data_IF_508614438074
#
_entry.id   IF_508614438074
#
_cell.length_a   1.000
_cell.length_b   1.000
_cell.length_c   1.000
_cell.angle_alpha   90.00
_cell.angle_beta   90.00
_cell.angle_gamma   90.00
#
_symmetry.space_group_name_H-M   'P 1'
#
loop_
_entity.id
_entity.type
_entity.pdbx_description
1 polymer ?
#
# COMPACT_ATOMS: atom_id res chain seq x y z
N UNK A 1 13.86 6.68 15.65
CA UNK A 1 13.52 5.75 14.32
C UNK A 1 13.65 4.25 14.57
N UNK A 2 12.60 3.64 14.62
CA UNK A 2 12.59 2.33 15.42
C UNK A 2 13.41 0.90 13.91
N UNK A 3 13.79 0.62 15.30
CA UNK A 3 15.05 -0.62 14.59
C UNK A 3 13.98 -1.13 13.29
N UNK A 4 14.14 -1.89 12.40
CA UNK A 4 13.53 -2.82 11.27
C UNK A 4 13.77 -4.02 11.57
N UNK A 5 12.87 -5.00 11.03
CA UNK A 5 13.00 -6.60 11.53
C UNK A 5 14.17 -6.73 10.81
N UNK A 6 14.56 -6.34 9.83
CA UNK A 6 15.59 -7.18 8.48
C UNK A 6 17.16 -7.07 9.47
N UNK A 7 16.91 -5.76 10.34
CA UNK A 7 18.29 -5.96 10.84
C UNK A 7 18.62 -6.72 12.41
N UNK A 8 18.01 -6.82 12.70
CA UNK A 8 17.82 -9.09 13.10
C UNK A 8 18.18 -9.99 12.66
N UNK A 9 18.39 -10.03 10.76
CA UNK A 9 18.61 -11.17 10.19
C UNK A 9 20.58 -11.55 10.75
N UNK A 10 21.36 -10.79 10.27
CA UNK A 10 22.46 -11.15 10.71
C UNK A 10 22.79 -11.69 11.93
N UNK A 11 22.38 -10.88 13.17
CA UNK A 11 22.00 -11.74 14.39
C UNK A 11 21.93 -12.86 15.01
N UNK A 12 20.77 -13.26 14.07
CA UNK A 12 19.77 -14.91 14.15
C UNK A 12 21.19 -15.44 13.62
N UNK A 13 21.31 -15.25 12.65
CA UNK A 13 22.73 -16.38 11.68
C UNK A 13 23.86 -16.43 12.69
N UNK A 14 24.44 -15.07 13.45
CA UNK A 14 25.56 -15.33 13.95
C UNK A 14 25.20 -16.04 15.23
N UNK A 15 23.74 -16.17 15.97
CA UNK A 15 23.11 -16.46 16.97
C UNK A 15 23.45 -18.45 16.63
N UNK A 16 22.98 -18.84 15.54
CA UNK A 16 22.83 -20.22 14.89
C UNK A 16 23.99 -20.75 14.80
N UNK A 17 25.05 -19.94 13.96
CA UNK A 17 26.29 -20.58 13.59
C UNK A 17 27.27 -20.52 15.46
N UNK A 18 27.01 -19.95 16.40
CA UNK A 18 27.39 -20.12 18.10
C UNK A 18 26.99 -21.88 18.23
N UNK A 19 25.71 -22.18 18.03
CA UNK A 19 25.65 -23.41 18.13
C UNK A 19 25.78 -24.49 16.99
N UNK A 20 26.50 -24.30 16.15
CA UNK A 20 27.31 -25.35 14.98
C UNK A 20 25.81 -25.33 13.99
N UNK A 21 25.42 -24.28 13.66
CA UNK A 21 24.53 -24.59 12.67
C UNK A 21 22.64 -25.32 12.79
N UNK A 22 22.59 -25.16 14.22
CA UNK A 22 21.13 -25.39 14.84
C UNK A 22 20.91 -24.71 16.36
N UNK A 23 19.77 -24.30 16.89
CA UNK A 23 19.74 -23.46 17.77
C UNK A 23 18.30 -23.39 17.92
N UNK A 24 17.86 -23.57 19.26
CA UNK A 24 16.40 -23.43 19.89
C UNK A 24 15.99 -21.68 20.02
N UNK A 25 15.18 -21.17 19.98
CA UNK A 25 13.88 -20.04 19.75
C UNK A 25 14.96 -19.72 20.78
N UNK A 26 14.82 -20.11 22.29
CA UNK A 26 15.27 -19.47 23.53
C UNK A 26 16.49 -18.99 23.68
N UNK A 27 17.41 -19.70 22.85
CA UNK A 27 18.80 -19.57 22.95
C UNK A 27 19.15 -18.53 21.71
N UNK A 28 18.66 -18.32 20.53
CA UNK A 28 18.67 -17.41 19.95
C UNK A 28 18.23 -16.10 20.42
N UNK A 29 17.49 -15.95 21.39
CA UNK A 29 16.89 -14.73 22.15
C UNK A 29 17.29 -14.29 23.03
N UNK A 30 17.83 -15.29 23.84
CA UNK A 30 19.55 -14.79 25.24
C UNK A 30 20.34 -14.63 24.59
N UNK A 31 21.00 -14.92 23.34
CA UNK A 31 21.92 -14.64 22.34
C UNK A 31 21.98 -13.38 22.12
N UNK A 32 21.18 -12.79 21.52
CA UNK A 32 20.44 -11.57 21.03
C UNK A 32 20.29 -10.55 21.83
N UNK A 33 19.75 -10.79 23.22
CA UNK A 33 19.67 -9.58 24.09
C UNK A 33 20.87 -9.54 24.64
N UNK A 34 21.97 -10.31 24.93
CA UNK A 34 23.30 -10.31 25.44
C UNK A 34 24.24 -9.82 24.75
N UNK A 35 24.08 -9.97 23.34
CA UNK A 35 25.05 -9.55 22.69
C UNK A 35 25.12 -8.20 21.29
N UNK A 36 23.75 -7.82 21.57
CA UNK A 36 23.16 -6.47 20.84
C UNK A 36 22.61 -5.77 21.78
N UNK A 37 23.82 -5.42 22.26
CA UNK A 37 23.03 -4.40 23.57
C UNK A 37 22.91 -2.99 22.89
N UNK A 38 23.62 -2.63 21.47
CA UNK A 38 23.56 -1.44 20.96
C UNK A 38 22.01 -1.03 20.32
N UNK A 39 21.54 -2.23 20.08
CA UNK A 39 20.40 -1.97 19.39
C UNK A 39 18.88 -1.65 20.38
N UNK A 40 19.16 -2.32 21.82
CA UNK A 40 18.11 -1.42 22.87
C UNK A 40 18.57 -0.30 22.96
N UNK A 41 19.60 0.20 23.34
CA UNK A 41 20.35 1.54 23.94
C UNK A 41 19.64 2.68 22.65
N UNK A 42 19.71 2.05 21.21
CA UNK A 42 19.12 2.85 19.90
C UNK A 42 18.15 2.90 20.02
N UNK A 43 17.23 1.59 20.23
CA UNK A 43 15.78 2.04 20.27
C UNK A 43 15.58 0.74 21.82
N UNK A 44 15.21 1.51 22.43
CA UNK A 44 14.66 0.83 24.02
C UNK A 44 13.00 0.90 23.65
N UNK A 45 12.10 1.26 22.90
CA UNK A 45 11.04 0.60 22.93
C UNK A 45 10.94 -1.02 22.34
N UNK A 46 11.95 -1.45 21.42
CA UNK A 46 12.23 -3.02 21.15
C UNK A 46 11.98 -3.91 22.57
N UNK A 47 12.40 -3.02 23.91
CA UNK A 47 11.85 -4.18 25.22
C UNK A 47 10.43 -3.75 25.38
N UNK A 48 9.05 -2.95 24.80
CA UNK A 48 8.02 -2.80 25.36
C UNK A 48 7.37 -3.85 24.65
N UNK A 49 6.36 -4.18 24.66
CA UNK A 49 5.18 -5.03 24.26
C UNK A 49 4.21 -4.35 23.21
N UNK A 50 3.42 -4.70 22.19
CA UNK A 50 2.46 -4.19 21.59
C UNK A 50 1.23 -3.88 22.36
N UNK A 51 1.16 -4.72 23.42
CA UNK A 51 0.12 -4.47 24.29
C UNK A 51 0.10 -4.33 25.66
N UNK A 52 -0.08 -3.62 26.72
CA UNK A 52 0.40 -3.17 28.16
C UNK A 52 -0.25 -4.59 28.62
N UNK A 53 1.07 -5.47 29.14
CA UNK A 53 0.44 -6.79 30.25
C UNK A 53 0.79 -8.00 29.62
N UNK A 54 0.30 -8.02 28.57
CA UNK A 54 0.04 -9.00 27.54
C UNK A 54 -0.23 -9.40 26.27
N UNK A 55 0.62 -8.31 25.85
CA UNK A 55 1.41 -8.47 23.70
C UNK A 55 2.49 -9.02 24.29
N UNK A 56 2.96 -9.12 22.61
CA UNK A 56 4.53 -10.19 22.53
C UNK A 56 5.19 -8.60 22.98
N UNK A 57 6.60 -9.23 22.85
CA UNK A 57 7.85 -8.33 23.04
C UNK A 57 8.11 -8.23 21.81
N UNK A 58 8.42 -6.32 21.62
CA UNK A 58 8.58 -5.59 20.22
C UNK A 58 9.36 -6.80 19.70
N UNK A 59 10.69 -6.46 19.84
CA UNK A 59 11.66 -7.24 18.92
C UNK A 59 11.46 -8.68 19.20
N UNK A 60 11.04 -9.38 20.29
CA UNK A 60 11.09 -10.60 19.79
C UNK A 60 9.82 -11.17 18.53
N UNK A 61 9.13 -10.25 18.52
CA UNK A 61 8.32 -10.43 17.03
C UNK A 61 8.58 -9.80 16.04
N UNK A 62 9.25 -8.25 15.61
CA UNK A 62 10.76 -8.48 15.06
C UNK A 62 12.01 -9.86 14.27
N UNK A 63 11.97 -10.26 15.29
CA UNK A 63 12.95 -11.40 15.30
C UNK A 63 11.80 -12.73 14.37
N UNK A 64 10.74 -12.77 14.89
CA UNK A 64 9.52 -13.69 14.27
C UNK A 64 9.87 -13.25 12.63
N UNK A 65 9.60 -12.11 12.31
CA UNK A 65 9.38 -11.73 10.85
C UNK A 65 10.60 -11.91 10.55
N UNK A 66 11.90 -11.26 11.15
CA UNK A 66 13.15 -11.93 10.29
C UNK A 66 13.06 -13.16 9.88
N UNK A 67 13.11 -14.05 10.75
CA UNK A 67 12.55 -16.09 10.36
C UNK A 67 11.99 -16.23 9.41
N UNK A 68 10.97 -15.60 9.32
CA UNK A 68 9.69 -16.63 8.40
C UNK A 68 11.00 -15.65 6.95
N UNK A 69 11.12 -14.45 6.65
CA UNK A 69 11.54 -13.90 5.90
C UNK A 69 13.05 -14.83 5.52
N UNK A 70 14.15 -15.00 5.99
CA UNK A 70 15.18 -15.83 6.07
C UNK A 70 14.90 -17.24 5.49
N UNK A 71 13.86 -17.92 6.10
CA UNK A 71 13.53 -19.08 5.43
C UNK A 71 12.43 -18.94 3.89
N UNK A 72 12.30 -17.74 3.66
CA UNK A 72 11.89 -17.67 1.95
C UNK A 72 12.95 -17.56 1.11
N UNK A 73 13.95 -16.91 2.04
CA UNK A 73 15.10 -16.87 0.95
C UNK A 73 16.07 -18.08 1.17
N UNK A 74 15.64 -19.08 1.81
CA UNK A 74 16.30 -20.70 1.83
C UNK A 74 17.45 -20.48 2.77
N UNK A 75 17.69 -19.23 3.84
CA UNK A 75 18.88 -19.48 4.47
C UNK A 75 18.62 -19.92 5.86
N UNK A 76 17.47 -20.04 6.25
CA UNK A 76 17.16 -20.89 7.64
C UNK A 76 16.02 -22.04 7.11
N UNK A 77 16.18 -22.97 7.83
CA UNK A 77 14.98 -24.42 8.09
C UNK A 77 14.74 -24.78 9.02
N UNK A 78 13.15 -24.93 9.34
CA UNK A 78 12.69 -25.95 10.92
C UNK A 78 12.57 -26.68 10.84
N UNK A 79 13.73 -27.88 11.00
CA UNK A 79 13.18 -29.05 11.60
C UNK A 79 12.25 -29.45 11.93
N UNK A 80 12.03 -28.96 13.47
CA UNK A 80 11.23 -28.86 13.99
C UNK A 80 10.72 -27.92 14.99
N UNK A 81 9.32 -27.78 15.68
CA UNK A 81 9.10 -26.94 16.51
C UNK A 81 9.85 -26.42 17.24
N UNK A 82 10.23 -25.28 17.29
CA UNK A 82 11.37 -23.87 18.10
C UNK A 82 12.81 -24.74 18.12
N UNK A 83 12.83 -25.19 16.61
CA UNK A 83 14.40 -25.45 16.09
C UNK A 83 14.49 -24.56 15.07
N UNK A 84 15.80 -24.24 14.99
CA UNK A 84 16.55 -23.28 13.33
C UNK A 84 17.42 -23.64 13.04
N UNK A 85 17.66 -23.46 11.96
CA UNK A 85 18.81 -24.71 11.31
C UNK A 85 18.91 -23.62 10.00
N UNK A 86 20.56 -22.87 10.22
CA UNK A 86 20.98 -22.72 9.45
C UNK A 86 21.31 -23.24 7.96
N UNK A 87 21.11 -22.62 6.75
CA UNK A 87 21.44 -23.43 5.72
C UNK A 87 22.80 -22.91 5.17
N UNK A 88 23.12 -23.92 4.00
CA UNK A 88 24.40 -23.61 3.06
C UNK A 88 24.28 -22.21 2.86
N UNK A 89 23.06 -21.78 2.36
CA UNK A 89 23.16 -20.21 2.02
C UNK A 89 23.13 -19.33 3.16
N UNK A 90 22.81 -19.63 4.00
CA UNK A 90 22.45 -18.55 5.50
C UNK A 90 24.18 -18.67 5.74
N UNK A 91 24.67 -19.81 5.96
CA UNK A 91 26.49 -19.89 5.90
C UNK A 91 26.78 -19.39 5.65
N UNK A 92 26.96 -19.14 3.68
CA UNK A 92 27.39 -17.98 3.08
C UNK A 92 27.05 -16.79 2.93
N UNK A 93 25.78 -16.54 3.27
CA UNK A 93 25.62 -14.91 3.58
C UNK A 93 26.09 -14.92 4.88
N UNK A 94 26.31 -15.15 5.96
CA UNK A 94 27.27 -14.73 7.14
C UNK A 94 28.77 -14.88 7.06
N UNK A 95 29.28 -15.41 6.12
CA UNK A 95 30.54 -15.43 6.09
C UNK A 95 30.85 -14.56 5.17
N UNK A 96 30.36 -14.02 3.99
CA UNK A 96 30.50 -13.24 3.37
C UNK A 96 30.01 -11.72 4.09
N UNK A 97 29.32 -11.49 4.86
CA UNK A 97 29.30 -10.12 6.01
C UNK A 97 30.33 -10.02 6.38
N UNK A 98 30.77 -11.44 7.28
CA UNK A 98 32.57 -11.22 8.33
C UNK A 98 33.40 -11.04 7.21
N UNK A 99 33.12 -10.71 6.01
CA UNK A 99 34.54 -10.74 5.45
C UNK A 99 34.63 -9.43 4.99
N UNK A 100 33.49 -8.65 4.55
CA UNK A 100 33.29 -7.39 4.39
C UNK A 100 33.05 -6.47 4.15
N UNK A 101 31.91 -6.79 5.62
CA UNK A 101 30.75 -5.67 6.65
C UNK A 101 29.71 -5.43 5.85
N UNK A 102 29.54 -5.99 4.36
CA UNK A 102 28.37 -5.27 3.66
C UNK A 102 27.21 -6.79 3.78
N UNK A 103 26.43 -6.55 3.89
CA UNK A 103 24.82 -7.72 4.06
C UNK A 103 24.99 -7.66 2.53
N UNK A 104 24.75 -8.77 1.76
CA UNK A 104 24.68 -9.32 0.49
C UNK A 104 22.80 -8.70 0.14
N UNK A 105 22.27 -9.35 1.37
CA UNK A 105 21.08 -8.74 1.38
C UNK A 105 20.45 -7.52 1.53
N UNK A 106 20.97 -6.53 2.02
CA UNK A 106 20.95 -5.13 2.37
C UNK A 106 20.04 -4.75 0.94
N UNK A 107 18.91 -3.97 1.69
CA UNK A 107 18.15 -3.17 0.09
C UNK A 107 17.49 -4.41 -0.30
N UNK A 108 17.41 -5.79 -0.59
CA UNK A 108 16.74 -6.56 -1.25
C UNK A 108 15.50 -7.15 -0.05
N UNK A 109 14.95 -6.35 1.31
CA UNK A 109 14.21 -6.03 1.71
C UNK A 109 12.49 -5.66 0.68
N UNK A 110 12.89 -4.47 -0.18
CA UNK A 110 11.76 -3.87 -1.22
C UNK A 110 11.62 -5.21 -2.20
N UNK A 111 12.53 -5.76 -2.98
CA UNK A 111 12.94 -6.53 -4.29
C UNK A 111 12.32 -7.78 -3.46
N UNK A 112 11.98 -8.66 -2.48
CA UNK A 112 11.10 -9.82 -2.07
C UNK A 112 9.93 -9.69 -1.13
N UNK A 113 9.37 -8.75 -1.54
CA UNK A 113 8.04 -8.20 -1.11
C UNK A 113 7.38 -8.10 0.26
N UNK A 114 7.90 -7.74 1.66
CA UNK A 114 7.26 -6.93 2.30
C UNK A 114 7.58 -5.52 2.77
N UNK A 115 6.04 -4.61 2.45
CA UNK A 115 6.01 -3.38 3.22
C UNK A 115 4.74 -3.63 4.04
N UNK A 116 4.10 -4.79 4.03
CA UNK A 116 3.35 -5.65 4.80
C UNK A 116 3.27 -7.04 4.02
N UNK A 117 3.20 -8.15 5.56
CA UNK A 117 3.11 -9.58 5.55
C UNK A 117 1.76 -9.80 4.91
N UNK A 118 1.61 -9.42 4.03
CA UNK A 118 0.58 -10.59 2.82
C UNK A 118 1.02 -10.69 1.73
N UNK A 119 2.15 -11.68 1.46
CA UNK A 119 2.67 -11.61 0.43
C UNK A 119 2.02 -12.69 -0.70
N UNK A 120 1.15 -12.46 -2.02
CA UNK A 120 1.19 -13.54 -2.99
C UNK A 120 1.78 -12.31 -4.08
N UNK A 121 2.68 -13.23 -4.84
CA UNK A 121 3.35 -12.81 -5.78
C UNK A 121 4.33 -11.24 -6.12
N UNK A 122 5.12 -11.49 -6.64
CA UNK A 122 6.65 -10.59 -7.11
C UNK A 122 5.63 -9.82 -8.70
N UNK A 123 5.40 -8.17 -8.44
CA UNK A 123 4.14 -7.81 -9.35
C UNK A 123 5.45 -7.75 -10.83
N UNK A 124 6.68 -7.52 -10.72
CA UNK A 124 7.16 -7.59 -11.86
C UNK A 124 8.18 -8.66 -12.62
N UNK A 125 7.51 -9.92 -12.10
CA UNK A 125 7.77 -11.11 -12.33
C UNK A 125 6.25 -11.83 -12.78
N UNK A 126 5.14 -11.33 -12.68
CA UNK A 126 4.14 -11.81 -13.75
C UNK A 126 4.25 -10.85 -15.21
N UNK A 127 4.16 -11.92 -15.97
CA UNK A 127 4.26 -12.37 -17.35
C UNK A 127 2.80 -11.87 -17.95
N UNK A 128 2.44 -10.40 -17.70
CA UNK A 128 1.34 -10.14 -18.17
C UNK A 128 1.46 -10.35 -19.48
N UNK A 129 0.07 -11.41 -19.55
CA UNK A 129 -0.13 -11.52 -20.55
C UNK A 129 -0.95 -10.80 -21.72
N UNK A 130 -0.23 -10.16 -22.79
CA UNK A 130 -0.30 -8.86 -23.51
C UNK A 130 -2.12 -9.13 -23.14
N UNK A 131 -3.17 -8.41 -22.90
CA UNK A 131 -4.12 -8.07 -22.57
C UNK A 131 -5.04 -7.70 -24.15
N UNK A 132 -5.96 -8.89 -24.13
CA UNK A 132 -6.62 -8.50 -25.30
C UNK A 132 -6.74 -7.09 -25.98
N UNK A 133 -6.90 -6.86 -27.20
CA UNK A 133 -7.06 -4.82 -27.45
C UNK A 133 -8.29 -4.71 -26.75
N UNK A 134 -8.22 -3.71 -25.45
CA UNK A 134 -9.37 -3.63 -25.26
C UNK A 134 -9.74 -2.04 -26.39
N UNK A 135 -11.05 -1.78 -25.99
CA UNK A 135 -11.60 -0.85 -26.42
C UNK A 135 -11.22 0.33 -25.04
N UNK A 136 -10.46 1.18 -25.73
CA UNK A 136 -9.88 2.34 -24.92
C UNK A 136 -10.34 4.25 -25.56
N UNK A 137 -10.52 5.11 -24.66
CA UNK A 137 -11.20 6.44 -25.16
C UNK A 137 -9.88 6.74 -25.67
N UNK A 138 -10.15 7.99 -26.32
CA UNK A 138 -8.89 8.96 -26.61
C UNK A 138 -7.51 9.08 -25.92
N UNK A 139 -6.52 9.46 -26.51
CA UNK A 139 -5.37 10.20 -25.66
C UNK A 139 -5.62 11.08 -24.68
N UNK A 140 -5.85 11.01 -22.79
CA UNK A 140 -5.93 11.69 -22.28
C UNK A 140 -4.27 12.51 -21.37
N UNK A 141 -3.81 11.10 -21.14
CA UNK A 141 -2.28 11.51 -20.62
C UNK A 141 -2.33 12.74 -19.21
N UNK A 142 -2.80 12.23 -18.38
CA UNK A 142 -3.64 12.83 -16.95
C UNK A 142 -3.20 12.63 -15.91
N UNK A 143 -2.33 13.15 -15.06
CA UNK A 143 -1.78 12.03 -13.78
C UNK A 143 -1.93 10.73 -13.96
N UNK A 144 -0.96 10.37 -14.55
CA UNK A 144 -0.73 8.51 -14.87
C UNK A 144 -1.76 8.15 -15.46
N UNK A 145 -2.79 8.74 -16.25
CA UNK A 145 -3.92 8.14 -16.65
C UNK A 145 -3.73 8.40 -18.23
N UNK A 146 -3.87 7.11 -19.14
CA UNK A 146 -3.63 7.58 -20.33
C UNK A 146 -4.25 7.87 -21.35
N UNK A 147 -5.37 7.39 -21.49
CA UNK A 147 -6.85 7.54 -22.15
C UNK A 147 -7.83 7.89 -21.50
N UNK A 148 -8.80 8.71 -22.30
CA UNK A 148 -10.14 8.93 -21.68
C UNK A 148 -11.10 7.86 -20.82
N UNK A 149 -12.11 7.97 -19.71
CA UNK A 149 -12.55 7.30 -19.46
C UNK A 149 -13.48 6.57 -21.00
N UNK A 150 -13.84 5.84 -20.76
CA UNK A 150 -15.43 4.50 -21.22
C UNK A 150 -16.34 4.52 -20.84
N UNK A 151 -16.25 4.44 -19.22
CA UNK A 151 -17.88 4.03 -18.32
C UNK A 151 -17.52 4.88 -17.07
N UNK A 152 -18.26 4.60 -16.05
CA UNK A 152 -18.38 5.14 -14.72
C UNK A 152 -17.14 5.32 -14.22
N UNK A 153 -16.26 3.51 -14.47
CA UNK A 153 -14.82 3.33 -12.92
C UNK A 153 -14.24 4.35 -13.88
N UNK A 154 -13.44 4.45 -14.68
CA UNK A 154 -13.21 5.35 -15.60
C UNK A 154 -13.19 6.58 -14.51
N UNK A 155 -14.24 7.06 -15.03
CA UNK A 155 -14.61 8.47 -14.35
C UNK A 155 -14.74 8.33 -12.37
N UNK A 156 -14.65 7.23 -11.90
CA UNK A 156 -13.93 7.61 -10.57
C UNK A 156 -12.61 7.36 -10.64
N UNK A 157 -12.06 7.07 -11.46
CA UNK A 157 -10.55 6.41 -11.33
C UNK A 157 -10.04 8.30 -11.37
N UNK A 158 -10.38 8.62 -12.63
CA UNK A 158 -9.87 10.46 -13.08
C UNK A 158 -10.29 11.26 -12.01
N UNK A 159 -11.50 11.00 -11.34
CA UNK A 159 -12.00 12.23 -10.12
C UNK A 159 -10.75 11.81 -8.92
N UNK A 160 -10.88 10.97 -8.73
CA UNK A 160 -9.96 10.16 -7.87
C UNK A 160 -8.69 10.89 -7.66
N UNK A 161 -8.03 10.66 -9.15
CA UNK A 161 -6.77 11.29 -9.20
C UNK A 161 -6.85 13.08 -9.32
N UNK A 162 -7.75 13.44 -9.55
CA UNK A 162 -8.15 14.88 -9.87
C UNK A 162 -8.89 15.89 -8.27
N UNK A 163 -8.82 14.32 -7.36
CA UNK A 163 -10.25 15.54 -5.83
C UNK A 163 -9.25 16.38 -5.46
N UNK A 164 -8.23 16.27 -5.30
CA UNK A 164 -7.26 17.71 -4.12
C UNK A 164 -7.17 18.93 -4.95
N UNK A 165 -7.02 19.01 -6.45
CA UNK A 165 -7.14 20.18 -7.39
C UNK A 165 -8.38 20.37 -7.47
N UNK A 166 -9.10 19.84 -7.28
CA UNK A 166 -10.97 20.13 -7.39
C UNK A 166 -11.67 20.57 -6.02
N UNK A 167 -10.64 20.69 -5.33
CA UNK A 167 -10.61 21.03 -3.27
C UNK A 167 -11.96 19.90 -2.89
N UNK A 168 -11.74 18.45 -2.82
CA UNK A 168 -12.49 17.63 -2.29
C UNK A 168 -11.41 16.49 -2.08
N UNK A 169 -12.28 16.54 -1.27
CA UNK A 169 -11.73 15.05 0.05
C UNK A 169 -12.69 13.68 -0.47
N UNK A 170 -12.19 12.82 -0.35
CA UNK A 170 -13.00 11.37 -0.61
C UNK A 170 -13.05 10.60 0.77
N UNK A 171 -14.37 10.64 1.16
CA UNK A 171 -14.56 9.94 2.66
C UNK A 171 -15.20 8.42 2.26
N UNK A 172 -15.38 8.25 1.29
CA UNK A 172 -16.28 6.92 0.74
C UNK A 172 -16.18 6.70 -0.60
N UNK A 173 -16.22 5.81 -1.12
CA UNK A 173 -16.90 5.17 -2.73
C UNK A 173 -17.51 3.20 -2.19
N UNK A 174 -18.94 3.99 -2.55
CA UNK A 174 -19.73 2.48 -2.37
C UNK A 174 -20.65 2.06 -3.85
N UNK A 175 -21.34 1.23 -3.56
CA UNK A 175 -21.76 0.01 -4.37
C UNK A 175 -23.19 0.30 -4.61
N UNK A 176 -23.37 1.52 -3.70
CA UNK A 176 -24.64 2.06 -3.39
C UNK A 176 -25.22 3.28 -3.63
N UNK A 177 -26.53 3.55 -4.22
CA UNK A 177 -26.41 5.14 -4.21
C UNK A 177 -26.80 5.65 -3.00
N UNK A 178 -26.05 7.21 -2.84
CA UNK A 178 -25.42 7.64 -4.28
C UNK A 178 -24.26 7.16 -3.84
N UNK A 179 -22.91 7.23 -4.76
CA UNK A 179 -21.96 6.29 -5.02
C UNK A 179 -20.70 6.58 -3.83
N UNK A 180 -20.90 8.54 -3.99
CA UNK A 180 -19.79 8.93 -2.59
C UNK A 180 -19.83 9.49 -1.90
N UNK A 181 -19.66 9.49 -0.21
CA UNK A 181 -19.66 10.72 0.67
C UNK A 181 -18.19 11.15 0.38
N UNK A 182 -17.92 12.78 0.35
CA UNK A 182 -17.04 13.38 -0.10
C UNK A 182 -16.90 14.72 1.30
N UNK A 183 -16.32 15.19 1.17
CA UNK A 183 -15.92 16.83 1.61
C UNK A 183 -15.27 17.71 0.26
N UNK A 184 -16.22 19.02 -0.16
CA UNK A 184 -15.86 20.12 -0.46
C UNK A 184 -15.51 20.99 0.28
N UNK A 185 -14.52 22.08 -0.29
CA UNK A 185 -13.88 23.13 0.35
C UNK A 185 -14.78 24.20 -0.29
N UNK A 186 -15.30 25.04 0.79
CA UNK A 186 -16.43 26.28 -0.10
C UNK A 186 -15.23 27.35 -0.22
N UNK A 187 -15.82 28.92 -0.40
CA UNK A 187 -15.08 29.78 -0.55
C UNK A 187 -14.52 30.37 0.96
N UNK A 188 -15.30 30.26 1.94
CA UNK A 188 -15.10 30.22 3.12
C UNK A 188 -13.82 29.76 3.53
N UNK A 189 -13.57 28.19 2.96
CA UNK A 189 -11.80 27.46 3.33
C UNK A 189 -12.91 26.66 3.90
N UNK A 190 -14.20 26.17 4.24
CA UNK A 190 -14.33 25.45 5.42
C UNK A 190 -14.93 24.13 4.42
N UNK A 191 -15.07 22.90 5.04
CA UNK A 191 -14.77 21.68 4.35
C UNK A 191 -16.86 21.05 5.03
N UNK A 192 -17.05 21.04 4.07
CA UNK A 192 -19.00 20.65 3.32
C UNK A 192 -19.11 19.12 3.20
N UNK A 193 -20.08 18.37 3.70
CA UNK A 193 -20.42 16.81 3.08
C UNK A 193 -20.96 17.18 1.62
N UNK A 194 -20.80 16.19 0.87
CA UNK A 194 -21.55 16.28 -0.30
C UNK A 194 -21.73 14.84 -0.75
N UNK A 195 -22.84 14.34 -1.02
CA UNK A 195 -23.31 12.85 -1.48
C UNK A 195 -23.32 13.06 -3.15
N UNK A 196 -22.20 12.26 -3.84
CA UNK A 196 -22.39 12.16 -5.13
C UNK A 196 -22.70 11.05 -5.97
N UNK A 197 -23.07 11.20 -7.12
CA UNK A 197 -23.32 10.06 -8.18
C UNK A 197 -22.49 10.11 -9.10
N UNK A 198 -21.39 8.79 -9.69
CA UNK A 198 -20.59 8.95 -10.61
C UNK A 198 -21.19 8.46 -11.78
N UNK A 199 -20.78 9.18 -12.81
CA UNK A 199 -21.44 8.78 -14.35
C UNK A 199 -20.60 8.90 -15.82
N UNK A 200 -20.99 7.92 -16.44
CA UNK A 200 -20.22 8.36 -17.73
C UNK A 200 -21.07 9.61 -18.33
N UNK A 201 -22.04 9.58 -18.78
CA UNK A 201 -22.78 10.64 -19.16
C UNK A 201 -23.56 11.23 -18.24
N UNK A 202 -23.30 12.90 -17.65
CA UNK A 202 -25.28 13.18 -16.85
C UNK A 202 -26.54 12.45 -17.29
N UNK A 203 -26.63 12.20 -18.32
CA UNK A 203 -28.18 11.58 -19.26
C UNK A 203 -28.21 10.17 -17.72
N UNK A 204 -27.04 9.88 -17.82
CA UNK A 204 -27.40 8.09 -17.47
C UNK A 204 -27.93 8.29 -15.82
N UNK A 205 -27.54 9.18 -15.06
CA UNK A 205 -28.16 9.88 -14.05
C UNK A 205 -29.84 9.89 -13.95
N UNK A 206 -30.60 10.39 -15.22
CA UNK A 206 -32.18 10.42 -15.14
C UNK A 206 -32.32 8.86 -15.59
N UNK A 207 -31.41 8.06 -16.36
CA UNK A 207 -31.91 6.71 -16.66
C UNK A 207 -32.39 5.47 -15.76
N UNK A 208 -31.15 5.66 -14.70
CA UNK A 208 -31.46 4.86 -13.75
C UNK A 208 -32.14 5.63 -12.77
N UNK A 209 -32.99 6.74 -12.63
CA UNK A 209 -34.10 7.15 -12.04
C UNK A 209 -33.92 7.39 -10.53
N UNK A 210 -32.52 7.91 -10.47
CA UNK A 210 -32.19 8.38 -8.86
C UNK A 210 -32.96 9.15 -8.44
N UNK A 211 -32.76 9.91 -6.95
CA UNK A 211 -33.56 10.76 -6.33
C UNK A 211 -32.63 12.13 -6.24
N UNK A 212 -32.85 12.73 -7.01
CA UNK A 212 -32.26 14.38 -7.00
C UNK A 212 -32.29 14.50 -5.04
N UNK A 213 -32.85 14.75 -4.41
CA UNK A 213 -33.00 14.92 -3.28
C UNK A 213 -32.03 14.23 -2.07
N UNK A 214 -31.84 12.86 -2.55
CA UNK A 214 -30.89 11.88 -1.88
C UNK A 214 -29.37 12.32 -2.76
N UNK A 215 -28.82 13.22 -3.50
CA UNK A 215 -27.67 13.18 -4.31
C UNK A 215 -27.51 14.53 -3.84
N UNK A 216 -26.47 15.11 -3.92
CA UNK A 216 -25.91 16.69 -3.85
C UNK A 216 -25.23 17.13 -5.44
N UNK A 217 -24.81 16.07 -5.20
CA UNK A 217 -23.28 16.77 -7.03
C UNK A 217 -23.27 15.41 -8.60
N UNK A 218 -23.62 15.37 -9.46
CA UNK A 218 -23.22 14.74 -10.41
C UNK A 218 -22.00 14.61 -10.36
N UNK A 219 -21.13 13.55 -10.98
CA UNK A 219 -19.81 13.96 -11.07
C UNK A 219 -20.04 13.05 -12.80
N UNK A 220 -19.58 13.52 -13.66
CA UNK A 220 -19.44 12.94 -15.21
C UNK A 220 -18.50 13.21 -15.83
N UNK A 221 -17.91 12.65 -16.94
CA UNK A 221 -16.86 12.82 -18.01
C UNK A 221 -17.44 14.01 -18.68
N UNK A 222 -18.98 13.18 -19.15
CA UNK A 222 -19.84 14.65 -20.36
C UNK A 222 -20.33 14.89 -19.91
N UNK A 223 -21.19 15.73 -19.58
CA UNK A 223 -22.39 16.49 -19.47
C UNK A 223 -23.08 16.77 -21.08
N UNK A 224 -24.12 15.69 -21.26
CA UNK A 224 -24.93 15.58 -22.31
C UNK A 224 -25.99 16.37 -22.33
N UNK A 225 -26.40 16.95 -21.38
CA UNK A 225 -27.96 17.34 -20.90
C UNK A 225 -28.09 19.02 -21.34
N UNK A 226 -29.55 19.03 -21.73
CA UNK A 226 -29.54 20.52 -21.70
C UNK A 226 -30.31 20.94 -20.31
N UNK A 227 -29.28 21.83 -19.23
CA UNK A 227 -29.78 22.16 -18.03
C UNK A 227 -30.98 22.18 -17.21
N UNK A 228 -32.20 21.54 -18.33
CA UNK A 228 -33.43 21.49 -17.69
C UNK A 228 -34.53 20.27 -16.97
N UNK A 229 -33.44 19.29 -17.02
CA UNK A 229 -33.73 18.30 -16.40
C UNK A 229 -33.48 18.27 -15.27
N UNK A 230 -32.19 18.41 -15.02
CA UNK A 230 -31.38 18.30 -13.10
C UNK A 230 -31.32 19.54 -12.44
N UNK A 231 -31.75 19.56 -11.09
CA UNK A 231 -31.96 20.56 -10.59
C UNK A 231 -30.58 20.77 -9.90
N UNK A 232 -29.75 19.74 -9.27
CA UNK A 232 -28.56 19.25 -8.90
C UNK A 232 -26.86 19.80 -9.57
N UNK A 233 -26.20 20.18 -9.00
CA UNK A 233 -25.18 20.69 -9.84
C UNK A 233 -24.22 19.48 -10.68
N UNK A 234 -23.98 19.61 -11.41
CA UNK A 234 -22.98 19.01 -12.49
C UNK A 234 -21.91 19.22 -12.86
N UNK A 235 -20.49 17.99 -12.30
CA UNK A 235 -19.18 18.28 -12.35
C UNK A 235 -18.28 17.52 -13.53
N UNK A 236 -18.20 17.94 -14.57
CA UNK A 236 -17.71 17.01 -15.98
C UNK A 236 -16.40 16.99 -15.65
N UNK A 237 -15.52 16.48 -15.71
CA UNK A 237 -14.02 16.06 -15.12
C UNK A 237 -13.51 16.28 -16.83
N UNK A 238 -14.10 16.14 -18.06
CA UNK A 238 -13.83 16.46 -19.34
C UNK A 238 -13.10 17.95 -19.52
N UNK A 239 -14.31 18.96 -19.04
CA UNK A 239 -13.59 20.23 -18.39
C UNK A 239 -12.50 20.43 -17.71
N UNK A 240 -12.95 20.40 -16.89
CA UNK A 240 -11.74 20.22 -15.62
C UNK A 240 -10.46 19.77 -16.07
N UNK A 241 -10.07 18.89 -16.47
CA UNK A 241 -8.93 18.19 -16.75
C UNK A 241 -8.14 19.59 -17.77
N UNK A 242 -9.12 20.13 -18.51
CA UNK A 242 -8.10 21.49 -19.74
C UNK A 242 -8.13 22.24 -18.55
N UNK A 243 -8.47 23.05 -17.78
CA UNK A 243 -8.93 24.08 -16.89
C UNK A 243 -7.74 23.54 -15.99
N UNK A 244 -7.21 22.20 -15.53
CA UNK A 244 -6.43 22.37 -14.85
C UNK A 244 -4.71 22.31 -15.34
N UNK A 245 -4.60 21.71 -16.75
CA UNK A 245 -3.92 21.99 -17.63
C UNK A 245 -2.84 23.16 -17.52
N UNK A 246 -4.17 24.20 -17.94
CA UNK A 246 -3.76 25.39 -18.17
C UNK A 246 -3.62 26.27 -16.75
N UNK A 247 -3.66 25.97 -15.60
CA UNK A 247 -3.16 26.44 -14.57
C UNK A 247 -1.66 25.67 -13.92
N UNK A 248 -1.33 24.70 -14.99
CA UNK A 248 0.18 23.99 -14.31
C UNK A 248 1.14 24.70 -15.45
N UNK A 249 0.55 24.91 -16.53
CA UNK A 249 1.37 25.56 -17.77
C UNK A 249 1.61 27.56 -17.10
#
# INVERSE_FOLDING_TARGET
>A
MSIPFYKFEIPVLEAIDVKNGEATIEFVYDWIQKNKKDFFKEDPELLGRYKEGKGQIIWQNKIRFAREYMKRKGQLEFPSRGIWKMTAVGKDRLENWRKTGADPDQGLEIFHGITEIEETQDPEKVDLKVPPIYEHGDLLGFKGIVYEPINEQGVILLFAAMAEDLSFMIESIRSSFPDALLKRRNSKNRWQPVRAEFEFKASTFIQHGHNQNDCDLIICWENDLNNKKIKIPILSLKGEVEKIRRRAS
#
